data_IF_209916936065
#
_entry.id   IF_209916936065
#
_cell.length_a   1.000
_cell.length_b   1.000
_cell.length_c   1.000
_cell.angle_alpha   90.00
_cell.angle_beta   90.00
_cell.angle_gamma   90.00
#
_symmetry.space_group_name_H-M   'P 1'
#
loop_
_entity.id
_entity.type
_entity.pdbx_description
1 polymer ?
#
# COMPACT_ATOMS: atom_id res chain seq x y z
N UNK A 1 -71.52 -64.92 -12.00
CA UNK A 1 -70.29 -64.76 -11.65
C UNK A 1 -69.46 -64.41 -12.49
N UNK A 2 -69.50 -63.18 -12.25
CA UNK A 2 -69.00 -62.09 -13.48
C UNK A 2 -67.43 -61.09 -12.93
N UNK A 3 -66.66 -61.33 -13.40
CA UNK A 3 -65.09 -60.47 -12.88
C UNK A 3 -65.02 -58.91 -13.53
N UNK A 4 -65.10 -58.37 -13.12
CA UNK A 4 -64.89 -56.57 -13.20
C UNK A 4 -63.85 -56.11 -12.73
N UNK A 5 -63.13 -56.18 -14.16
CA UNK A 5 -61.67 -55.21 -14.05
C UNK A 5 -61.60 -54.08 -13.58
N UNK A 6 -60.70 -53.53 -12.48
CA UNK A 6 -60.40 -52.16 -12.32
C UNK A 6 -59.23 -51.54 -12.43
N UNK A 7 -58.95 -50.60 -13.52
CA UNK A 7 -57.81 -50.06 -13.79
C UNK A 7 -57.84 -48.82 -13.04
N UNK A 8 -56.27 -48.90 -12.51
CA UNK A 8 -55.40 -47.53 -11.77
C UNK A 8 -54.86 -46.96 -12.55
N UNK A 9 -55.68 -46.07 -12.77
CA UNK A 9 -54.61 -44.64 -13.75
C UNK A 9 -53.73 -43.97 -12.56
N UNK A 10 -52.50 -43.98 -13.10
CA UNK A 10 -51.19 -43.48 -12.05
C UNK A 10 -50.96 -42.51 -12.71
N UNK A 11 -51.40 -41.07 -12.10
CA UNK A 11 -50.81 -39.64 -12.47
C UNK A 11 -49.93 -39.40 -11.92
N UNK A 12 -48.76 -39.42 -12.68
CA UNK A 12 -47.33 -38.61 -11.95
C UNK A 12 -47.41 -37.15 -12.33
N UNK A 13 -47.44 -36.38 -11.39
CA UNK A 13 -47.14 -35.41 -11.11
C UNK A 13 -45.78 -35.19 -10.88
N UNK A 14 -45.25 -34.93 -11.94
CA UNK A 14 -43.85 -34.33 -12.20
C UNK A 14 -43.90 -32.44 -11.69
N UNK A 15 -43.38 -32.63 -10.25
CA UNK A 15 -42.97 -31.60 -9.53
C UNK A 15 -41.80 -30.15 -10.39
N UNK A 16 -41.84 -29.44 -11.22
CA UNK A 16 -41.01 -28.63 -11.56
C UNK A 16 -40.53 -27.82 -10.29
N UNK A 17 -39.14 -27.77 -9.87
CA UNK A 17 -38.81 -26.98 -8.61
C UNK A 17 -37.79 -26.03 -9.45
N UNK A 18 -38.43 -24.88 -9.61
CA UNK A 18 -37.30 -23.64 -10.28
C UNK A 18 -36.16 -23.52 -9.64
N UNK A 19 -34.62 -24.05 -10.14
CA UNK A 19 -33.61 -24.01 -9.74
C UNK A 19 -33.59 -22.22 -9.78
N UNK A 20 -33.59 -21.69 -8.33
CA UNK A 20 -33.81 -19.82 -8.70
C UNK A 20 -31.80 -20.47 -8.12
N UNK A 21 -30.88 -20.13 -9.08
CA UNK A 21 -29.52 -19.54 -9.04
C UNK A 21 -29.54 -18.72 -8.09
N UNK A 22 -29.28 -18.84 -6.81
CA UNK A 22 -28.80 -17.71 -5.94
C UNK A 22 -27.67 -17.39 -6.79
N UNK A 23 -27.35 -16.31 -7.29
CA UNK A 23 -26.31 -15.37 -7.04
C UNK A 23 -25.50 -14.53 -5.92
N UNK A 24 -24.45 -15.39 -5.32
CA UNK A 24 -23.88 -15.23 -4.00
C UNK A 24 -23.64 -13.84 -4.39
N UNK A 25 -24.15 -13.37 -3.44
CA UNK A 25 -23.79 -11.56 -3.60
C UNK A 25 -22.53 -12.04 -2.44
N UNK A 26 -21.45 -12.13 -3.16
CA UNK A 26 -19.82 -11.33 -2.26
C UNK A 26 -20.20 -10.32 -1.87
N UNK A 27 -20.39 -9.89 -0.78
CA UNK A 27 -19.87 -8.54 -0.12
C UNK A 27 -18.89 -7.64 -0.71
N UNK A 28 -19.09 -6.38 -1.61
CA UNK A 28 -17.60 -5.87 -1.93
C UNK A 28 -16.50 -6.20 -0.60
N UNK A 29 -15.18 -6.11 -1.31
CA UNK A 29 -14.38 -6.31 -0.43
C UNK A 29 -14.04 -4.59 0.01
N UNK A 30 -14.06 -4.46 1.01
CA UNK A 30 -13.73 -3.03 2.36
C UNK A 30 -12.26 -2.97 1.92
N UNK A 31 -11.78 -2.19 1.31
CA UNK A 31 -10.56 -1.70 0.86
C UNK A 31 -10.06 -0.77 2.23
N UNK A 32 -8.53 -0.73 2.65
CA UNK A 32 -8.20 0.11 3.76
C UNK A 32 -7.52 1.33 3.05
N UNK A 33 -6.96 2.41 3.44
CA UNK A 33 -6.47 3.71 3.32
C UNK A 33 -5.18 3.98 3.66
N UNK A 34 -4.15 3.92 2.94
CA UNK A 34 -2.81 4.04 3.16
C UNK A 34 -2.50 5.45 2.86
N UNK A 35 -1.74 5.78 3.81
CA UNK A 35 -1.15 7.64 3.98
C UNK A 35 0.16 7.76 3.61
N UNK A 36 1.12 8.55 2.94
CA UNK A 36 2.13 9.47 3.58
C UNK A 36 2.35 10.54 4.35
N UNK A 37 3.13 10.22 5.07
CA UNK A 37 3.50 11.33 6.34
C UNK A 37 5.22 11.32 6.42
N UNK A 38 5.40 12.61 6.94
CA UNK A 38 6.54 13.25 7.29
C UNK A 38 7.35 14.46 6.20
N UNK A 39 6.48 14.76 5.86
CA UNK A 39 7.17 15.32 4.44
C UNK A 39 6.54 16.84 4.98
N UNK A 40 6.01 16.86 5.83
CA UNK A 40 5.56 18.32 5.65
C UNK A 40 5.67 18.81 7.59
N UNK A 41 6.35 19.47 7.85
CA UNK A 41 6.49 19.83 9.73
C UNK A 41 4.63 20.13 9.61
N UNK A 42 3.74 20.75 8.96
CA UNK A 42 2.43 21.52 9.22
C UNK A 42 1.69 20.23 8.96
N UNK A 43 1.55 19.20 9.08
CA UNK A 43 0.81 18.13 8.45
C UNK A 43 0.45 17.24 9.78
N UNK A 44 0.54 17.73 10.88
CA UNK A 44 0.20 17.18 12.25
C UNK A 44 0.99 16.16 12.75
N UNK A 45 1.36 15.57 13.99
CA UNK A 45 1.73 14.77 14.83
C UNK A 45 1.43 13.43 14.09
N UNK A 46 2.26 12.15 14.28
CA UNK A 46 1.83 11.18 13.74
C UNK A 46 0.63 10.23 14.55
N UNK A 47 0.32 10.51 15.89
CA UNK A 47 -0.61 10.32 16.46
C UNK A 47 -1.61 11.10 16.68
N UNK A 48 -2.18 12.05 16.06
CA UNK A 48 -3.47 12.73 15.59
C UNK A 48 -3.78 12.43 13.99
N UNK A 49 -2.78 12.07 13.46
CA UNK A 49 -2.34 11.03 11.68
C UNK A 49 -3.99 10.17 12.12
N UNK A 50 -3.30 9.34 13.37
CA UNK A 50 -3.60 7.68 13.47
C UNK A 50 -4.76 8.16 14.16
N UNK A 51 -5.13 9.17 15.38
CA UNK A 51 -6.18 9.01 15.80
C UNK A 51 -7.63 9.38 14.59
N UNK A 52 -7.31 10.20 13.61
CA UNK A 52 -8.33 10.39 12.80
C UNK A 52 -9.32 9.23 12.67
N UNK A 53 -8.56 7.85 13.15
CA UNK A 53 -9.68 6.92 12.74
C UNK A 53 -9.58 6.19 10.97
N UNK A 54 -9.15 7.13 9.94
CA UNK A 54 -8.96 7.08 9.02
C UNK A 54 -8.34 5.89 7.97
N UNK A 55 -6.68 6.21 8.92
CA UNK A 55 -5.71 5.34 8.10
C UNK A 55 -5.63 4.07 7.92
N UNK A 56 -5.23 2.95 7.43
CA UNK A 56 -4.91 1.24 7.95
C UNK A 56 -3.60 1.35 7.76
N UNK A 57 -2.54 1.73 7.29
CA UNK A 57 -1.14 2.34 6.61
C UNK A 57 -0.73 3.64 6.52
N UNK A 58 0.34 3.90 7.61
CA UNK A 58 0.95 5.17 7.39
C UNK A 58 2.35 4.52 6.62
N UNK A 59 2.85 5.24 5.75
CA UNK A 59 4.73 5.55 5.58
C UNK A 59 5.12 6.46 5.99
N UNK A 60 6.32 6.28 6.64
CA UNK A 60 6.98 7.58 6.98
C UNK A 60 8.34 7.78 5.84
N UNK A 61 7.78 8.85 5.53
CA UNK A 61 8.44 9.23 4.17
C UNK A 61 9.66 10.72 4.95
N UNK A 62 10.73 10.11 4.80
CA UNK A 62 11.25 9.25 3.68
C UNK A 62 12.91 9.05 4.62
N UNK A 63 13.56 7.69 4.29
CA UNK A 63 14.89 7.39 4.41
C UNK A 63 15.45 7.74 3.05
N UNK A 64 16.10 8.70 2.76
CA UNK A 64 16.14 9.55 1.03
C UNK A 64 17.69 9.46 0.79
N UNK A 65 18.62 9.20 2.26
CA UNK A 65 19.86 8.88 1.18
C UNK A 65 20.33 7.48 2.02
N UNK A 66 21.22 6.70 1.33
CA UNK A 66 21.70 5.46 1.72
C UNK A 66 22.28 4.29 0.29
N UNK A 67 22.86 3.75 0.93
CA UNK A 67 23.96 2.68 -0.28
C UNK A 67 25.18 2.88 -0.63
N UNK A 68 26.00 2.24 -1.66
CA UNK A 68 27.02 2.91 -1.56
C UNK A 68 28.09 2.91 -0.53
N UNK A 69 27.90 2.68 0.02
CA UNK A 69 28.88 3.27 1.45
C UNK A 69 28.66 4.95 1.89
N UNK A 70 27.36 5.13 1.74
CA UNK A 70 26.95 6.19 2.53
C UNK A 70 26.55 5.74 4.18
N UNK A 71 26.19 7.00 4.98
CA UNK A 71 25.86 7.18 6.08
C UNK A 71 24.01 7.18 5.67
N UNK A 72 23.21 6.30 6.15
CA UNK A 72 21.35 6.51 5.68
C UNK A 72 21.36 7.84 6.31
N UNK A 73 20.63 8.59 6.09
CA UNK A 73 20.34 9.47 6.60
C UNK A 73 17.98 10.12 6.30
N UNK A 74 17.46 9.86 7.32
CA UNK A 74 15.99 10.25 7.66
C UNK A 74 15.90 11.87 7.31
N UNK A 75 14.94 11.88 6.50
CA UNK A 75 14.45 13.17 6.49
C UNK A 75 13.04 13.16 6.66
N UNK A 76 12.14 13.80 7.62
CA UNK A 76 11.02 14.22 8.30
C UNK A 76 10.91 15.70 7.97
N UNK A 77 11.35 16.25 7.51
CA UNK A 77 11.29 17.85 7.21
C UNK A 77 11.07 18.91 8.44
N UNK A 78 10.01 19.65 8.28
CA UNK A 78 10.13 19.95 9.57
C UNK A 78 9.49 19.28 11.02
N UNK A 79 9.35 17.81 11.21
CA UNK A 79 8.87 17.67 12.08
C UNK A 79 9.90 17.54 13.59
N UNK A 80 10.59 17.21 13.23
CA UNK A 80 11.96 16.71 14.15
C UNK A 80 13.52 16.42 13.41
N UNK A 81 14.45 16.34 13.92
CA UNK A 81 15.53 16.41 13.16
C UNK A 81 16.28 15.21 13.79
N UNK A 82 16.85 14.03 12.93
CA UNK A 82 16.98 13.00 12.97
C UNK A 82 18.70 12.84 13.51
N UNK A 83 19.36 13.83 13.02
CA UNK A 83 21.19 13.12 13.41
C UNK A 83 21.23 14.15 15.03
N UNK A 84 20.20 15.01 15.61
CA UNK A 84 20.45 15.44 16.95
C UNK A 84 19.54 14.42 17.84
N UNK A 85 18.71 13.45 17.04
CA UNK A 85 18.17 12.27 17.72
C UNK A 85 16.73 13.48 18.58
N UNK A 86 16.36 14.44 17.76
CA UNK A 86 15.37 14.70 17.91
C UNK A 86 13.98 13.95 17.54
N UNK A 87 14.29 13.22 16.76
CA UNK A 87 13.23 12.52 16.18
C UNK A 87 12.61 10.61 17.29
N UNK A 88 13.62 10.90 17.98
CA UNK A 88 13.11 9.66 18.80
C UNK A 88 12.03 9.40 19.74
N UNK A 89 11.84 10.71 19.65
CA UNK A 89 9.75 10.71 20.62
C UNK A 89 8.62 10.47 19.81
N UNK A 90 9.18 10.06 18.70
CA UNK A 90 8.04 9.72 17.25
C UNK A 90 7.51 7.71 17.93
N UNK A 91 8.86 7.51 18.69
CA UNK A 91 8.03 6.04 19.03
C UNK A 91 7.39 5.65 19.54
N UNK A 92 6.67 6.54 20.55
CA UNK A 92 5.63 6.38 21.61
C UNK A 92 4.33 6.92 20.69
N UNK A 93 4.45 7.63 19.66
CA UNK A 93 3.52 7.90 18.22
C UNK A 93 3.06 6.99 17.85
N UNK A 94 3.93 6.06 17.06
CA UNK A 94 3.79 4.80 16.64
C UNK A 94 3.53 3.95 17.26
N UNK A 95 4.22 3.44 18.74
CA UNK A 95 3.35 2.34 19.19
C UNK A 95 1.64 2.68 19.74
N UNK A 96 1.19 4.36 19.42
CA UNK A 96 -0.10 4.48 19.31
C UNK A 96 -0.68 3.87 18.03
N UNK A 97 -0.20 4.12 17.29
CA UNK A 97 -0.87 4.03 15.32
C UNK A 97 -0.76 2.43 15.59
N UNK A 98 0.30 1.75 16.50
CA UNK A 98 0.12 0.21 16.34
C UNK A 98 -1.09 -0.37 17.32
N UNK A 99 -1.10 0.64 18.16
CA UNK A 99 -2.34 0.15 19.16
C UNK A 99 -3.81 0.11 18.32
N UNK A 100 -3.51 1.24 17.68
CA UNK A 100 -5.23 1.37 16.76
C UNK A 100 -5.51 0.30 15.93
N UNK A 101 -3.64 -0.78 15.41
CA UNK A 101 -3.89 -1.85 14.12
C UNK A 101 -3.40 -0.93 13.29
N UNK A 102 -3.10 0.08 13.28
CA UNK A 102 -2.64 0.52 11.91
C UNK A 102 -1.05 0.21 11.66
N UNK A 103 -0.86 -0.48 10.55
CA UNK A 103 0.43 -0.82 10.14
C UNK A 103 1.34 0.83 9.92
N UNK A 104 2.81 1.19 10.67
CA UNK A 104 3.93 1.95 10.16
C UNK A 104 5.02 1.25 9.36
N UNK A 105 5.28 2.02 8.49
CA UNK A 105 6.20 1.53 7.59
C UNK A 105 7.10 2.60 7.27
N UNK A 106 8.68 1.98 7.26
CA UNK A 106 9.24 2.84 6.79
C UNK A 106 9.48 3.59 5.37
N UNK A 107 9.40 4.34 4.64
CA UNK A 107 9.57 4.90 2.84
C UNK A 107 10.82 4.54 2.72
N UNK A 108 11.24 4.18 1.70
CA UNK A 108 12.79 4.30 1.31
C UNK A 108 12.44 5.29 -0.05
N UNK A 109 13.77 5.70 -0.35
CA UNK A 109 13.52 6.60 -1.70
C UNK A 109 12.82 8.09 -1.42
N UNK A 110 11.62 8.13 -1.99
CA UNK A 110 10.66 9.38 -2.76
C UNK A 110 11.60 9.99 -4.01
N UNK A 111 10.99 10.33 -4.53
CA UNK A 111 11.29 11.74 -5.83
C UNK A 111 12.69 12.43 -5.92
N UNK A 112 12.88 12.97 -4.13
CA UNK A 112 14.51 13.34 -3.77
C UNK A 112 15.20 12.79 -3.07
N UNK A 113 16.60 12.35 -3.50
CA UNK A 113 17.14 11.61 -2.49
C UNK A 113 18.58 11.54 -3.26
N UNK A 114 19.43 10.73 -2.58
CA UNK A 114 20.42 10.29 -3.18
C UNK A 114 20.62 8.55 -2.48
N UNK A 115 20.07 8.12 -3.15
CA UNK A 115 19.88 6.26 -3.19
C UNK A 115 20.58 5.03 -3.88
N UNK A 116 20.97 4.21 -3.86
CA UNK A 116 21.77 3.45 -5.03
C UNK A 116 22.25 2.02 -4.16
N UNK A 117 22.22 0.84 -4.54
CA UNK A 117 22.81 -0.20 -4.71
C UNK A 117 24.15 -0.67 -5.45
N UNK A 118 25.27 -0.62 -4.62
CA UNK A 118 26.36 -1.48 -5.84
C UNK A 118 26.97 -2.90 -5.92
N UNK A 119 26.03 -3.56 -5.03
CA UNK A 119 25.97 -5.13 -5.17
C UNK A 119 25.15 -5.54 -3.98
N UNK A 120 24.77 -6.62 -3.95
CA UNK A 120 23.88 -7.06 -3.26
C UNK A 120 24.50 -7.37 -2.05
N UNK A 121 25.81 -7.51 -1.68
CA UNK A 121 26.73 -7.13 -0.05
C UNK A 121 26.09 -5.74 0.19
N UNK A 122 25.89 -4.81 -0.77
CA UNK A 122 25.47 -3.56 -0.30
C UNK A 122 24.24 -3.32 -0.05
N UNK A 123 23.46 -4.06 -0.83
CA UNK A 123 21.61 -4.39 -0.33
C UNK A 123 21.48 -5.14 1.26
N UNK A 124 22.59 -6.42 1.41
CA UNK A 124 22.81 -6.76 2.57
C UNK A 124 22.90 -6.25 3.86
N UNK A 125 24.06 -5.27 3.73
CA UNK A 125 24.41 -4.09 4.93
C UNK A 125 23.23 -3.24 5.14
N UNK A 126 22.55 -2.95 4.03
CA UNK A 126 21.84 -2.06 4.04
C UNK A 126 20.39 -2.49 5.18
N UNK A 127 19.98 -3.98 4.52
CA UNK A 127 18.72 -4.92 5.04
C UNK A 127 19.24 -4.88 6.58
N UNK A 128 20.27 -5.25 7.12
CA UNK A 128 20.64 -5.27 8.68
C UNK A 128 20.95 -4.00 9.03
N UNK A 129 21.14 -2.75 8.73
CA UNK A 129 20.83 -1.82 9.66
C UNK A 129 19.48 -1.29 9.73
N UNK A 130 18.42 -1.75 8.76
CA UNK A 130 17.32 -1.27 8.80
C UNK A 130 16.43 -2.01 9.57
N UNK A 131 16.93 -3.77 9.64
CA UNK A 131 16.63 -4.48 10.73
C UNK A 131 16.75 -3.94 12.01
N UNK A 132 18.14 -3.27 12.31
CA UNK A 132 18.60 -2.67 14.18
C UNK A 132 18.37 -1.68 13.81
N UNK A 133 17.89 -0.65 13.06
CA UNK A 133 17.70 0.49 13.26
C UNK A 133 16.11 0.71 13.41
N UNK A 134 15.41 0.06 12.54
CA UNK A 134 13.66 0.30 12.69
C UNK A 134 13.01 -0.68 12.74
N UNK A 135 13.50 -1.60 12.19
CA UNK A 135 12.66 -3.04 12.52
C UNK A 135 13.15 -3.80 14.07
N UNK A 136 12.95 -5.28 14.03
CA UNK A 136 13.12 -5.71 15.65
C UNK A 136 14.37 -5.78 15.71
N UNK A 137 15.24 -5.70 15.11
CA UNK A 137 16.80 -5.72 15.72
C UNK A 137 17.40 -4.45 16.79
N UNK A 138 18.98 -4.56 16.83
CA UNK A 138 19.07 -3.54 18.08
C UNK A 138 19.93 -2.74 17.74
N UNK A 139 19.96 -1.57 18.39
CA UNK A 139 20.94 -0.49 17.87
C UNK A 139 20.95 0.84 19.07
N UNK A 140 22.00 1.18 19.42
CA UNK A 140 22.24 2.34 20.57
C UNK A 140 21.82 3.83 19.93
N UNK A 141 21.21 3.76 18.89
CA UNK A 141 21.14 5.00 18.03
C UNK A 141 19.78 4.96 17.08
N UNK A 142 18.62 4.55 17.72
CA UNK A 142 17.50 4.15 16.35
C UNK A 142 16.99 5.74 16.22
N UNK A 143 16.94 6.10 14.75
CA UNK A 143 16.48 7.57 14.62
C UNK A 143 15.05 7.95 15.22
N UNK A 144 14.40 6.82 15.16
CA UNK A 144 12.59 6.95 15.57
C UNK A 144 12.58 6.56 16.93
N UNK A 145 13.59 6.50 17.72
CA UNK A 145 13.66 5.69 19.20
C UNK A 145 13.17 4.09 19.26
N UNK A 146 12.98 3.26 20.31
CA UNK A 146 13.08 2.09 20.04
C UNK A 146 11.53 1.36 19.35
N UNK A 147 10.62 1.70 19.28
CA UNK A 147 9.19 1.03 18.81
C UNK A 147 9.87 0.55 17.49
N UNK A 148 9.54 -0.62 17.10
CA UNK A 148 10.04 -1.19 15.65
C UNK A 148 8.75 -1.31 15.07
N UNK A 149 9.15 -0.69 13.89
CA UNK A 149 8.20 -0.37 12.44
C UNK A 149 7.68 -1.66 11.98
N UNK A 150 6.96 -1.46 11.53
CA UNK A 150 6.18 -2.99 10.52
C UNK A 150 6.75 -3.48 9.46
N UNK A 151 6.84 -2.81 8.95
CA UNK A 151 7.94 -3.38 7.35
C UNK A 151 8.51 -1.89 6.75
N UNK A 152 8.92 -1.83 6.09
CA UNK A 152 9.77 -1.38 4.67
C UNK A 152 9.31 -0.93 3.27
N UNK A 153 8.71 -0.45 2.91
CA UNK A 153 7.72 0.70 1.80
C UNK A 153 9.28 1.15 0.94
N UNK A 154 8.48 0.21 -0.61
CA UNK A 154 9.47 0.88 -1.29
C UNK A 154 9.22 2.20 -2.33
N UNK A 155 9.46 2.86 -2.35
CA UNK A 155 9.11 3.72 -3.37
C UNK A 155 10.27 4.75 -3.86
N UNK A 156 11.22 3.87 -4.69
CA UNK A 156 12.51 3.76 -5.74
C UNK A 156 11.58 4.33 -7.18
N UNK A 157 12.15 5.70 -6.86
CA UNK A 157 11.55 6.56 -8.20
C UNK A 157 13.39 7.17 -8.94
N UNK A 158 13.99 6.27 -8.69
CA UNK A 158 15.40 7.07 -9.87
C UNK A 158 16.40 6.12 -9.58
N UNK A 159 17.68 6.83 -9.66
CA UNK A 159 19.29 5.84 -9.45
C UNK A 159 19.38 4.80 -9.66
N UNK A 160 19.78 3.20 -9.60
CA UNK A 160 20.19 2.13 -9.48
C UNK A 160 18.92 1.59 -9.89
N UNK A 161 18.53 0.30 -11.10
CA UNK A 161 17.63 -0.77 -11.41
C UNK A 161 17.47 -1.88 -10.75
N UNK A 162 19.34 -2.15 -10.03
CA UNK A 162 19.65 -3.49 -9.52
C UNK A 162 19.37 -3.82 -8.22
N UNK A 163 19.74 -4.76 -7.69
CA UNK A 163 19.19 -5.64 -5.93
C UNK A 163 18.47 -4.72 -5.55
N UNK A 164 17.44 -4.35 -5.73
CA UNK A 164 15.90 -3.57 -4.93
C UNK A 164 15.61 -5.27 -4.62
N UNK A 165 15.53 -6.19 -5.69
CA UNK A 165 15.15 -7.26 -5.26
C UNK A 165 15.66 -8.41 -4.18
N UNK A 166 17.37 -8.40 -4.16
CA UNK A 166 17.88 -9.07 -3.21
C UNK A 166 17.73 -7.81 -1.45
N UNK A 167 17.48 -6.96 -1.86
CA UNK A 167 16.82 -6.13 -0.65
C UNK A 167 15.85 -6.74 0.04
N UNK A 168 14.92 -6.84 -1.08
CA UNK A 168 13.48 -7.70 -0.43
C UNK A 168 13.72 -9.08 0.28
N UNK A 169 14.49 -9.54 -0.40
CA UNK A 169 14.74 -11.25 0.55
C UNK A 169 15.23 -11.20 1.76
N UNK A 170 15.93 -10.53 1.77
CA UNK A 170 16.72 -10.03 3.11
C UNK A 170 16.10 -9.64 3.90
N UNK A 171 15.28 -8.57 3.93
CA UNK A 171 14.16 -8.18 4.80
C UNK A 171 12.99 -9.10 5.00
N UNK A 172 12.56 -9.91 4.19
CA UNK A 172 12.15 -11.03 4.14
C UNK A 172 12.58 -12.30 5.02
N UNK A 173 14.11 -12.52 4.99
CA UNK A 173 14.11 -13.24 5.88
C UNK A 173 14.37 -13.10 7.14
N UNK A 174 14.36 -11.93 7.67
CA UNK A 174 14.19 -11.35 9.04
C UNK A 174 12.81 -11.64 9.75
N UNK A 175 11.94 -12.25 8.94
CA UNK A 175 10.58 -12.19 9.42
C UNK A 175 10.28 -13.57 10.64
N UNK A 176 11.66 -14.48 9.97
CA UNK A 176 12.25 -15.50 10.77
C UNK A 176 12.16 -15.64 11.97
N UNK A 177 12.68 -14.35 12.56
CA UNK A 177 13.18 -13.82 13.62
C UNK A 177 11.80 -13.40 14.93
N UNK A 178 11.01 -13.66 14.90
CA UNK A 178 9.62 -13.78 15.34
C UNK A 178 8.45 -12.51 14.72
N UNK A 179 8.79 -11.28 14.09
CA UNK A 179 8.25 -10.66 13.94
C UNK A 179 8.35 -10.33 12.31
N UNK A 180 6.99 -10.56 12.11
CA UNK A 180 6.85 -10.32 10.19
C UNK A 180 7.16 -8.67 10.42
N UNK A 181 7.72 -9.21 8.91
CA UNK A 181 8.45 -7.76 8.46
C UNK A 181 7.65 -7.77 7.11
N UNK A 182 6.81 -6.58 6.97
CA UNK A 182 5.60 -6.43 5.90
C UNK A 182 6.31 -5.23 4.71
N UNK A 183 6.49 -5.93 3.81
CA UNK A 183 7.14 -5.02 2.21
C UNK A 183 5.79 -4.55 1.73
N UNK A 184 6.42 -2.94 1.26
CA UNK A 184 5.37 -2.01 0.75
C UNK A 184 5.90 -1.56 -0.59
N UNK A 185 5.33 -1.25 -1.37
CA UNK A 185 5.96 -0.99 -2.91
C UNK A 185 5.06 0.41 -3.31
N UNK A 186 5.72 1.00 -3.75
CA UNK A 186 5.05 2.39 -4.22
C UNK A 186 5.35 2.22 -5.84
N UNK A 187 5.59 1.32 -6.93
CA UNK A 187 5.50 1.82 -8.36
C UNK A 187 4.83 2.86 -8.86
N UNK A 188 5.46 3.33 -10.05
CA UNK A 188 4.25 3.95 -11.03
C UNK A 188 3.60 3.53 -11.50
N UNK A 189 2.78 4.00 -11.90
CA UNK A 189 1.70 3.06 -13.16
C UNK A 189 2.02 2.40 -14.25
N UNK A 190 3.15 3.04 -15.08
CA UNK A 190 3.64 2.24 -16.29
C UNK A 190 3.85 0.39 -15.73
N UNK A 191 3.77 -0.24 -16.55
CA UNK A 191 3.50 -0.86 -16.28
C UNK A 191 4.60 -1.97 -18.01
N UNK A 192 5.45 -2.44 -17.34
CA UNK A 192 6.45 -2.88 -16.25
C UNK A 192 6.99 -1.50 -15.75
N UNK A 193 7.06 -1.55 -14.33
CA UNK A 193 7.69 -0.64 -13.34
C UNK A 193 9.17 -0.32 -13.64
N UNK A 194 10.14 0.60 -13.74
CA UNK A 194 11.56 0.63 -14.47
C UNK A 194 12.05 -0.30 -13.28
N UNK A 195 12.04 0.64 -11.64
CA UNK A 195 12.70 0.17 -11.04
C UNK A 195 12.08 -1.17 -9.61
N UNK A 196 10.96 -1.42 -9.91
CA UNK A 196 10.15 -2.38 -8.92
C UNK A 196 9.55 -3.36 -9.92
N UNK A 197 9.95 -3.55 -11.11
CA UNK A 197 9.41 -4.59 -11.77
C UNK A 197 10.01 -5.98 -11.40
N UNK A 198 11.12 -6.07 -11.02
CA UNK A 198 11.94 -6.70 -10.54
C UNK A 198 11.60 -7.53 -9.18
N UNK A 199 11.74 -6.53 -8.09
CA UNK A 199 11.63 -6.94 -7.23
C UNK A 199 10.26 -7.61 -6.96
N UNK A 200 9.07 -7.12 -7.58
CA UNK A 200 7.50 -7.35 -7.70
C UNK A 200 7.96 -8.98 -7.74
N UNK A 201 8.60 -9.10 -8.76
CA UNK A 201 8.39 -10.74 -9.32
C UNK A 201 8.43 -11.59 -8.12
N UNK A 202 9.11 -11.18 -7.04
CA UNK A 202 9.52 -12.17 -5.91
C UNK A 202 8.33 -13.01 -5.20
N UNK A 203 7.19 -11.74 -5.38
CA UNK A 203 6.25 -12.67 -4.65
C UNK A 203 6.26 -11.88 -3.32
N UNK A 204 7.34 -11.42 -2.53
CA UNK A 204 7.56 -11.01 -1.14
C UNK A 204 6.62 -9.68 -0.54
N UNK A 205 6.41 -9.01 -1.50
CA UNK A 205 5.80 -7.38 -0.92
C UNK A 205 4.06 -7.99 -0.99
N UNK A 206 3.74 -7.79 0.16
CA UNK A 206 2.24 -7.58 0.69
C UNK A 206 1.66 -6.74 0.32
N UNK A 207 2.05 -5.58 0.36
CA UNK A 207 1.03 -4.30 -0.14
C UNK A 207 2.02 -3.83 -1.37
N UNK A 208 1.09 -3.43 -2.75
CA UNK A 208 1.36 -2.75 -3.94
C UNK A 208 0.72 -1.67 -3.55
N UNK A 209 1.18 0.20 -3.75
CA UNK A 209 0.34 0.80 -3.84
C UNK A 209 0.42 1.48 -5.31
N UNK A 210 0.18 1.25 -6.42
CA UNK A 210 0.71 1.61 -7.59
C UNK A 210 -0.20 3.26 -7.66
N UNK A 211 1.18 4.39 -8.15
CA UNK A 211 1.10 5.84 -8.24
C UNK A 211 0.42 6.24 -9.63
N UNK A 212 -1.35 6.30 -9.77
CA UNK A 212 -1.69 6.59 -10.77
C UNK A 212 -1.81 8.31 -10.62
N UNK A 213 -0.94 8.33 -10.79
CA UNK A 213 -0.33 10.03 -11.16
C UNK A 213 1.05 10.31 -11.72
N UNK A 214 1.46 11.57 -12.07
CA UNK A 214 2.55 11.86 -12.66
C UNK A 214 3.09 11.73 -14.21
N UNK A 215 1.96 10.34 -14.53
CA UNK A 215 2.28 9.48 -16.15
C UNK A 215 0.66 9.17 -16.87
N UNK A 216 0.46 10.27 -17.66
CA UNK A 216 -0.43 10.69 -18.60
C UNK A 216 -1.04 9.20 -18.88
N UNK A 217 -0.08 8.33 -19.37
CA UNK A 217 -0.38 6.69 -20.35
C UNK A 217 -1.46 6.27 -19.13
N UNK A 218 -1.55 6.41 -17.78
CA UNK A 218 -1.78 5.53 -17.00
C UNK A 218 -3.00 5.97 -15.45
N UNK A 219 -2.74 7.16 -15.64
CA UNK A 219 -3.22 8.39 -14.88
C UNK A 219 -4.90 8.41 -14.89
N UNK A 220 -5.32 9.49 -14.24
CA UNK A 220 -6.76 10.03 -14.61
C UNK A 220 -6.78 11.11 -15.29
N UNK A 221 -7.37 11.55 -16.02
CA UNK A 221 -7.18 12.49 -16.88
C UNK A 221 -8.79 13.09 -17.58
N UNK A 222 -9.57 12.94 -16.69
CA UNK A 222 -11.05 13.49 -17.06
C UNK A 222 -11.64 12.06 -17.53
N UNK A 223 -11.01 11.10 -17.64
CA UNK A 223 -11.57 10.03 -18.16
C UNK A 223 -10.44 8.78 -16.99
N UNK A 224 -11.61 7.84 -16.77
CA UNK A 224 -11.09 6.69 -15.85
C UNK A 224 -10.55 5.53 -16.86
N UNK A 225 -10.30 5.42 -17.74
CA UNK A 225 -10.27 4.40 -18.31
C UNK A 225 -8.69 4.42 -18.67
N UNK A 226 -8.15 5.07 -18.87
CA UNK A 226 -6.09 4.65 -18.80
C UNK A 226 -5.72 3.98 -17.41
N UNK A 227 -6.35 4.44 -16.22
CA UNK A 227 -6.52 3.89 -15.19
C UNK A 227 -7.04 2.52 -14.76
N UNK A 228 -8.19 2.32 -15.45
CA UNK A 228 -9.18 0.94 -15.36
C UNK A 228 -8.31 0.15 -15.93
N UNK A 229 -7.49 0.35 -17.29
CA UNK A 229 -6.87 -0.43 -18.45
C UNK A 229 -5.24 -0.99 -17.40
N UNK A 230 -4.82 0.37 -16.74
CA UNK A 230 -3.41 -0.21 -16.31
C UNK A 230 -4.09 -0.54 -14.75
N UNK A 231 -4.99 -0.82 -13.72
CA UNK A 231 -5.52 -1.64 -12.95
C UNK A 231 -5.41 -2.52 -13.37
N UNK A 232 -6.04 -3.53 -14.53
CA UNK A 232 -6.16 -4.30 -14.88
C UNK A 232 -5.35 -5.21 -15.06
N UNK A 233 -4.27 -4.72 -15.88
CA UNK A 233 -2.41 -5.06 -16.11
C UNK A 233 -1.93 -5.65 -14.71
N UNK A 234 -2.11 -4.40 -13.61
CA UNK A 234 -1.25 -4.67 -12.39
C UNK A 234 -2.19 -5.88 -11.58
N UNK A 235 -3.32 -5.71 -11.70
CA UNK A 235 -4.32 -6.65 -10.95
C UNK A 235 -3.92 -8.31 -11.25
N UNK A 236 -4.09 -8.52 -12.84
CA UNK A 236 -3.67 -9.69 -13.53
C UNK A 236 -2.59 -10.10 -13.31
N UNK A 237 -1.09 -9.87 -12.27
CA UNK A 237 -0.13 -10.60 -11.94
C UNK A 237 -0.28 -11.53 -10.53
N UNK A 238 0.19 -12.72 -11.23
CA UNK A 238 0.11 -13.40 -9.76
C UNK A 238 0.97 -13.42 -9.11
N UNK A 239 2.32 -12.46 -9.09
CA UNK A 239 3.25 -11.88 -7.34
C UNK A 239 2.41 -11.01 -6.77
N UNK A 240 1.45 -10.35 -7.47
CA UNK A 240 0.58 -9.61 -6.54
C UNK A 240 -0.42 -9.85 -5.47
N UNK A 241 -0.37 -9.61 -3.89
CA UNK A 241 -1.14 -10.15 -2.97
C UNK A 241 -2.26 -9.09 -2.72
N UNK A 242 -2.07 -7.55 -2.47
CA UNK A 242 -3.09 -6.65 -2.39
C UNK A 242 -2.30 -5.21 -3.11
N UNK A 243 -3.61 -4.99 -4.08
CA UNK A 243 -3.03 -3.77 -5.14
C UNK A 243 -4.03 -2.53 -4.65
N UNK A 244 -3.40 -1.02 -4.47
CA UNK A 244 -3.80 0.02 -3.89
C UNK A 244 -3.58 0.97 -5.32
N UNK A 245 -5.32 1.20 -5.17
CA UNK A 245 -4.67 2.94 -6.32
C UNK A 245 -3.93 3.55 -5.44
N UNK A 246 -3.25 4.12 -6.01
CA UNK A 246 -2.57 5.52 -5.33
C UNK A 246 -2.55 6.86 -6.22
N UNK A 247 -3.08 7.83 -5.33
CA UNK A 247 -3.55 8.80 -5.70
C UNK A 247 -2.79 10.42 -5.14
N UNK A 248 -2.96 11.41 -5.65
CA UNK A 248 -2.46 12.48 -5.12
C UNK A 248 -3.86 13.24 -4.54
N UNK A 249 -3.50 13.26 -2.81
CA UNK A 249 -4.94 14.16 -2.33
C UNK A 249 -5.61 15.48 -2.34
N UNK A 250 -4.56 16.00 -3.05
CA UNK A 250 -5.29 17.35 -3.82
C UNK A 250 -4.54 17.60 -5.15
N UNK A 251 -5.05 18.79 -5.76
CA UNK A 251 -4.66 19.02 -6.94
C UNK A 251 -2.62 19.59 -7.31
N UNK A 252 -2.51 20.35 -6.22
CA UNK A 252 -1.36 20.88 -5.98
C UNK A 252 -0.02 19.65 -5.30
N UNK A 253 -0.63 18.19 -4.74
CA UNK A 253 0.04 17.00 -4.27
C UNK A 253 0.80 16.54 -5.59
N UNK A 254 0.21 16.67 -6.93
CA UNK A 254 1.27 16.29 -8.09
C UNK A 254 1.40 17.15 -8.79
N UNK A 255 1.81 16.85 -10.18
CA UNK A 255 2.09 17.77 -11.29
C UNK A 255 0.65 17.61 -12.50
N UNK A 256 -0.18 15.99 -12.07
CA UNK A 256 -0.88 15.43 -12.76
C UNK A 256 -1.52 14.52 -12.10
N UNK A 257 -2.94 13.84 -12.90
CA UNK A 257 -3.57 12.54 -11.97
C UNK A 257 -4.76 12.90 -10.95
N UNK A 258 -4.15 13.99 -10.58
CA UNK A 258 -5.62 14.31 -9.33
C UNK A 258 -6.88 13.68 -9.77
N UNK A 259 -7.67 13.30 -8.75
CA UNK A 259 -9.12 12.54 -9.21
C UNK A 259 -10.08 13.20 -8.12
N UNK A 260 -11.36 13.60 -8.67
CA UNK A 260 -12.27 14.15 -7.64
C UNK A 260 -12.65 12.97 -6.78
N UNK A 261 -13.03 12.98 -5.77
CA UNK A 261 -13.66 11.66 -4.49
C UNK A 261 -14.91 11.40 -5.19
N UNK A 262 -15.58 12.14 -5.95
CA UNK A 262 -17.09 11.43 -6.27
C UNK A 262 -16.74 10.58 -7.75
N UNK A 263 -15.33 10.87 -8.42
CA UNK A 263 -15.09 9.99 -9.55
C UNK A 263 -14.90 8.74 -9.09
N UNK A 264 -13.75 9.11 -8.11
CA UNK A 264 -13.25 7.88 -7.50
C UNK A 264 -14.00 6.64 -7.01
N UNK A 265 -15.19 7.06 -5.79
CA UNK A 265 -16.51 6.45 -5.17
C UNK A 265 -17.23 6.11 -5.70
N UNK A 266 -17.80 6.66 -7.67
CA UNK A 266 -18.55 6.47 -7.58
C UNK A 266 -18.42 5.68 -9.35
N UNK A 267 -17.49 5.80 -9.67
CA UNK A 267 -16.79 4.58 -10.96
C UNK A 267 -15.66 4.14 -10.99
N UNK A 268 -14.49 4.42 -10.45
CA UNK A 268 -13.15 3.56 -10.14
C UNK A 268 -13.39 2.29 -9.29
N UNK A 269 -13.93 2.89 -7.70
CA UNK A 269 -13.89 1.88 -6.84
C UNK A 269 -15.33 0.93 -6.84
N UNK A 270 -16.25 1.07 -7.50
CA UNK A 270 -17.45 0.05 -8.04
C UNK A 270 -16.83 -1.03 -9.60
N UNK A 271 -15.72 0.00 -10.19
CA UNK A 271 -14.88 -1.24 -11.16
C UNK A 271 -13.46 -2.17 -10.89
N UNK A 272 -12.98 -2.03 -9.66
CA UNK A 272 -11.81 -2.44 -9.57
C UNK A 272 -12.14 -3.27 -7.91
N UNK A 273 -13.51 -2.85 -7.16
CA UNK A 273 -13.31 -4.03 -5.89
C UNK A 273 -13.84 -5.18 -6.06
N UNK A 274 -14.10 -5.56 -7.53
CA UNK A 274 -14.31 -6.73 -8.00
C UNK A 274 -13.40 -8.01 -7.89
N UNK A 275 -12.08 -7.22 -7.78
CA UNK A 275 -11.03 -7.85 -7.97
C UNK A 275 -10.59 -8.21 -6.54
N UNK A 276 -10.02 -9.31 -6.13
CA UNK A 276 -9.57 -10.44 -4.85
C UNK A 276 -8.49 -10.00 -4.36
N UNK A 277 -7.41 -9.08 -5.17
CA UNK A 277 -6.54 -8.17 -5.09
C UNK A 277 -6.87 -6.74 -4.87
N UNK A 278 -7.49 -6.11 -4.48
CA UNK A 278 -8.05 -5.09 -4.14
C UNK A 278 -7.79 -5.17 -2.79
N UNK A 279 -6.78 -3.71 -2.44
CA UNK A 279 -6.35 -3.66 -1.11
C UNK A 279 -6.88 -2.24 -0.78
N UNK A 280 -7.08 -1.65 -1.24
CA UNK A 280 -7.96 -0.22 -0.99
C UNK A 280 -7.36 0.99 -1.78
N UNK A 281 -6.64 1.95 -1.33
CA UNK A 281 -6.47 3.01 -1.75
C UNK A 281 -5.30 4.14 -1.51
N UNK A 282 -4.24 4.39 -1.46
CA UNK A 282 -3.14 5.25 -1.13
C UNK A 282 -3.50 6.66 -1.43
N UNK A 283 -2.83 7.70 -0.47
CA UNK A 283 -2.58 9.36 -0.37
C UNK A 283 -1.62 9.48 -0.59
N UNK A 284 -0.95 10.09 -1.62
CA UNK A 284 -0.09 11.63 -1.22
C UNK A 284 -0.75 12.76 -1.10
N UNK A 285 -0.06 13.25 -0.24
CA UNK A 285 0.09 12.62 1.62
C UNK A 285 -1.20 13.01 2.49
N UNK A 286 -0.61 12.94 3.96
CA UNK A 286 -1.25 13.34 4.63
C UNK A 286 -1.56 14.88 4.83
N UNK A 287 -0.09 15.81 4.24
CA UNK A 287 -0.96 17.04 4.52
C UNK A 287 -2.01 17.95 3.47
N UNK A 288 -1.50 17.42 2.36
CA UNK A 288 -2.86 17.84 1.26
C UNK A 288 -3.96 17.19 1.49
N UNK A 289 -3.87 15.90 1.92
CA UNK A 289 -5.48 15.65 2.58
C UNK A 289 -6.11 16.30 3.61
N UNK A 290 -5.32 16.70 4.66
CA UNK A 290 -6.17 17.92 5.53
C UNK A 290 -6.33 19.11 4.62
N UNK A 291 -6.03 19.82 3.77
CA UNK A 291 -6.24 20.59 2.94
C UNK A 291 -7.34 20.58 2.17
N UNK A 292 -7.37 19.61 1.51
CA UNK A 292 -8.39 19.15 0.53
C UNK A 292 -10.03 18.50 1.32
N UNK A 293 -9.48 17.44 2.74
CA UNK A 293 -10.46 17.03 2.65
C UNK A 293 -10.56 15.72 2.62
N UNK A 294 -9.86 15.17 1.56
CA UNK A 294 -10.27 14.14 0.16
C UNK A 294 -11.15 13.07 1.30
N UNK A 295 -9.61 12.26 2.18
CA UNK A 295 -10.14 11.15 3.21
C UNK A 295 -11.32 11.13 4.16
N UNK A 296 -11.68 11.95 4.61
CA UNK A 296 -12.86 12.06 5.27
C UNK A 296 -14.21 12.07 4.37
N UNK A 297 -14.35 12.24 2.77
CA UNK A 297 -15.55 12.70 1.73
C UNK A 297 -15.55 10.79 1.46
N UNK A 298 -14.43 10.18 1.76
CA UNK A 298 -14.42 9.09 1.04
C UNK A 298 -14.10 7.54 2.06
N UNK A 299 -14.00 8.02 3.16
CA UNK A 299 -13.28 6.40 4.14
C UNK A 299 -14.53 5.69 4.77
N UNK A 300 -15.74 6.05 4.36
CA UNK A 300 -17.06 4.89 4.41
C UNK A 300 -17.20 4.45 3.09
N UNK A 301 -16.53 4.97 2.09
CA UNK A 301 -16.98 4.64 0.81
C UNK A 301 -15.87 3.22 0.07
N UNK A 302 -14.69 3.39 0.67
CA UNK A 302 -13.89 2.42 -0.12
C UNK A 302 -13.89 1.48 0.86
#
# INVERSE_FOLDING_TARGET
MCPTKLYIILSVFLILFPFLTQARYTPPHRGGIAIYWGQNGNEGRLNETCATGRYNYVNLAFLNIFGGGQVPSLNLAGHCDPPSGGCVGLSSEIQYCQSLGIKVLLSLGGGIGNYSFSSTDDAKNFAEYLYNNYLGGQSNSRPLGHAPLDGIDFDIESGSVLYWDDLARFLHDFSRRGRKVYLGAAPQCPFPDKYMGTPLKTGLFDYVWVQFYNNPPCEYNGNITNLINSWNLWSSQNYIKKLFVGLPAATQAAGSGFMPPDVLTGHVVPAINRSPKYGGVMFWSKFWDDQSGYTTRIFNLV
#
